data_IF_543948668014
#
_entry.id   IF_543948668014
#
_cell.length_a   1.000
_cell.length_b   1.000
_cell.length_c   1.000
_cell.angle_alpha   90.00
_cell.angle_beta   90.00
_cell.angle_gamma   90.00
#
_symmetry.space_group_name_H-M   'P 1'
#
loop_
_entity.id
_entity.type
_entity.pdbx_description
1 polymer ?
#
# COMPACT_ATOMS: atom_id res chain seq x y z
N UNK A 1 -20.41 7.76 -15.80
CA UNK A 1 -19.87 8.81 -16.95
C UNK A 1 -19.03 9.41 -16.45
N UNK A 2 -19.57 10.47 -15.66
CA UNK A 2 -17.64 11.77 -15.40
C UNK A 2 -17.05 11.34 -15.12
N UNK A 3 -16.52 9.94 -14.05
CA UNK A 3 -15.09 9.82 -14.21
C UNK A 3 -14.18 9.53 -15.38
N UNK A 4 -14.36 9.47 -16.17
CA UNK A 4 -13.56 9.20 -17.79
C UNK A 4 -12.83 10.08 -17.85
N UNK A 5 -13.66 11.38 -18.29
CA UNK A 5 -13.36 12.61 -18.46
C UNK A 5 -12.28 13.65 -17.67
N UNK A 6 -12.07 13.29 -16.07
CA UNK A 6 -11.75 13.70 -15.60
C UNK A 6 -9.81 13.53 -15.88
N UNK A 7 -9.43 12.59 -16.62
CA UNK A 7 -8.04 12.50 -16.26
C UNK A 7 -7.10 13.38 -17.78
N UNK A 8 -6.96 14.59 -17.32
CA UNK A 8 -6.28 15.15 -17.49
C UNK A 8 -4.93 15.71 -16.90
N UNK A 9 -3.94 16.10 -17.82
CA UNK A 9 -2.86 16.65 -15.99
C UNK A 9 -2.56 17.65 -15.62
N UNK A 10 -4.71 18.83 -15.84
CA UNK A 10 -4.14 20.08 -14.82
C UNK A 10 -5.65 19.71 -13.81
N UNK A 11 -5.92 18.41 -12.94
CA UNK A 11 -6.91 18.16 -11.80
C UNK A 11 -6.61 17.49 -10.63
N UNK A 12 -5.14 17.32 -10.58
CA UNK A 12 -4.30 16.76 -9.37
C UNK A 12 -4.78 17.01 -8.21
N UNK A 13 -4.86 18.74 -7.98
CA UNK A 13 -5.78 19.13 -6.67
C UNK A 13 -6.48 19.15 -6.72
N UNK A 14 -7.27 18.50 -6.93
CA UNK A 14 -8.97 17.93 -6.59
C UNK A 14 -8.96 16.39 -6.76
N UNK A 15 -8.29 16.07 -6.33
CA UNK A 15 -8.06 14.44 -5.91
C UNK A 15 -7.43 14.12 -4.68
N UNK A 16 -8.44 13.75 -3.97
CA UNK A 16 -8.24 13.13 -2.24
C UNK A 16 -6.61 12.38 -2.60
N UNK A 17 -6.07 12.17 -3.53
CA UNK A 17 -4.33 11.28 -3.31
C UNK A 17 -4.07 10.73 -2.25
N UNK A 18 -4.80 9.62 -1.63
CA UNK A 18 -4.60 8.97 -0.24
C UNK A 18 -3.32 8.17 -0.69
N UNK A 19 -2.68 8.20 0.52
CA UNK A 19 -0.79 7.90 0.48
C UNK A 19 -1.35 6.41 1.21
N UNK A 20 -0.91 5.59 -0.01
CA UNK A 20 -0.60 3.69 0.17
C UNK A 20 0.86 3.82 1.31
N UNK A 21 0.71 2.15 1.70
CA UNK A 21 2.03 1.85 1.79
C UNK A 21 1.41 -0.03 1.25
N UNK A 22 3.19 -0.15 0.58
CA UNK A 22 2.83 -1.50 0.08
C UNK A 22 4.51 -2.16 0.69
N UNK A 23 5.00 -3.63 0.48
CA UNK A 23 6.33 -3.96 1.01
C UNK A 23 6.42 -5.12 -0.09
N UNK A 24 7.41 -5.18 -0.31
CA UNK A 24 8.28 -6.48 -1.63
C UNK A 24 8.25 -7.15 -0.22
N UNK A 25 7.95 -8.30 0.13
CA UNK A 25 9.03 -9.13 1.41
C UNK A 25 9.95 -10.11 0.72
N UNK A 26 11.19 -10.60 1.03
CA UNK A 26 11.62 -11.48 0.67
C UNK A 26 12.10 -12.56 1.58
N UNK A 27 11.83 -13.63 1.16
CA UNK A 27 12.47 -14.65 2.49
C UNK A 27 13.49 -14.90 2.56
N UNK A 28 14.07 -16.04 3.29
CA UNK A 28 15.36 -16.45 3.03
C UNK A 28 16.13 -17.23 2.36
N UNK A 29 15.34 -18.24 1.80
CA UNK A 29 15.31 -19.01 0.41
C UNK A 29 15.18 -17.66 -0.99
N UNK A 30 15.14 -17.06 -0.97
CA UNK A 30 15.31 -15.58 -1.60
C UNK A 30 14.41 -15.85 -2.95
N UNK A 31 12.80 -15.96 -2.11
CA UNK A 31 11.06 -16.16 -3.24
C UNK A 31 10.74 -14.52 -2.76
N UNK A 32 9.79 -13.90 -3.46
CA UNK A 32 9.12 -12.94 -2.89
C UNK A 32 7.43 -13.42 -2.55
N UNK A 33 7.22 -13.08 -1.41
CA UNK A 33 5.40 -13.48 -1.04
C UNK A 33 4.69 -12.65 -1.81
N UNK A 34 3.44 -13.00 -2.01
CA UNK A 34 2.61 -12.16 -3.31
C UNK A 34 1.42 -13.21 -2.65
N UNK A 35 -0.07 -12.24 -2.27
CA UNK A 35 -0.95 -13.33 -2.34
C UNK A 35 -1.92 -12.97 -3.66
N UNK A 36 -2.72 -13.55 -4.14
CA UNK A 36 -3.65 -13.81 -5.09
C UNK A 36 -4.73 -12.68 -4.41
N UNK A 37 -5.30 -11.63 -5.14
CA UNK A 37 -6.62 -11.15 -4.50
C UNK A 37 -7.75 -11.48 -5.01
N UNK A 38 -8.87 -11.86 -3.70
CA UNK A 38 -10.53 -12.17 -3.78
C UNK A 38 -11.02 -11.62 -5.43
N UNK A 39 -11.98 -12.52 -6.02
CA UNK A 39 -12.39 -11.94 -7.14
C UNK A 39 -13.71 -11.03 -6.46
N UNK A 40 -13.94 -11.12 -5.26
CA UNK A 40 -15.01 -9.90 -4.68
C UNK A 40 -14.35 -9.00 -4.50
N UNK A 41 -12.87 -8.50 -5.03
CA UNK A 41 -12.50 -7.20 -4.55
C UNK A 41 -12.61 -5.98 -5.42
N UNK A 42 -12.92 -4.67 -5.06
CA UNK A 42 -13.63 -3.87 -6.21
C UNK A 42 -12.29 -3.17 -6.92
N UNK A 43 -10.92 -3.13 -5.62
CA UNK A 43 -9.94 -2.49 -6.64
C UNK A 43 -8.88 -4.12 -6.94
N UNK A 44 -8.74 -4.16 -8.69
CA UNK A 44 -7.71 -4.73 -8.72
C UNK A 44 -8.00 -6.71 -8.54
N UNK A 45 -9.42 -7.13 -8.81
CA UNK A 45 -9.65 -8.93 -8.16
C UNK A 45 -8.67 -9.74 -9.24
N UNK A 46 -8.79 -10.63 -8.84
CA UNK A 46 -7.76 -11.71 -9.53
C UNK A 46 -6.56 -11.19 -9.56
N UNK A 47 -6.07 -10.38 -9.19
CA UNK A 47 -4.52 -9.60 -9.76
C UNK A 47 -3.81 -10.34 -8.09
N UNK A 48 -2.18 -10.39 -8.72
CA UNK A 48 -1.37 -10.75 -7.39
C UNK A 48 -1.12 -9.46 -6.83
N UNK A 49 -0.93 -9.63 -5.78
CA UNK A 49 -0.57 -8.28 -4.60
C UNK A 49 0.83 -8.74 -3.97
N UNK A 50 1.27 -7.50 -3.56
CA UNK A 50 2.23 -7.49 -1.93
C UNK A 50 1.31 -7.38 -0.88
N UNK A 51 1.58 -7.12 0.33
CA UNK A 51 1.08 -6.82 1.62
C UNK A 51 1.57 -5.67 1.45
N UNK A 52 0.19 -4.84 1.54
CA UNK A 52 -0.45 -2.94 1.60
C UNK A 52 -1.61 -2.76 1.83
N UNK A 53 -2.02 -1.37 2.17
CA UNK A 53 -2.85 -0.84 2.21
C UNK A 53 -3.03 0.73 3.17
N UNK A 54 -3.71 1.14 3.81
CA UNK A 54 -4.13 2.37 3.77
C UNK A 54 -3.54 3.15 4.78
N UNK A 55 -2.83 4.12 5.05
CA UNK A 55 -2.08 4.55 5.92
C UNK A 55 -3.56 5.59 6.88
N UNK A 56 -4.02 4.84 8.08
CA UNK A 56 -5.62 5.33 8.75
C UNK A 56 -4.87 6.33 9.91
N UNK A 57 -5.33 7.91 9.96
CA UNK A 57 -4.43 8.87 10.59
C UNK A 57 -4.43 9.14 11.98
N UNK A 58 -5.83 8.29 12.52
CA UNK A 58 -6.13 8.13 13.66
C UNK A 58 -5.71 6.32 14.66
N UNK A 59 -5.11 5.77 13.65
CA UNK A 59 -3.82 4.58 14.13
C UNK A 59 -2.76 4.99 14.24
N UNK A 60 -2.37 5.43 12.92
CA UNK A 60 -0.73 5.76 12.67
C UNK A 60 -0.38 6.88 13.05
N UNK A 61 -1.31 7.67 13.85
CA UNK A 61 -0.49 9.09 14.43
C UNK A 61 -0.25 9.01 14.96
N UNK A 62 1.46 9.13 15.62
CA UNK A 62 2.40 9.16 17.05
C UNK A 62 2.96 11.00 16.94
N UNK A 63 2.58 11.56 18.08
CA UNK A 63 3.49 12.65 18.45
C UNK A 63 3.43 13.57 17.28
N UNK A 64 1.93 13.74 16.86
CA UNK A 64 1.74 14.53 15.10
C UNK A 64 2.47 13.97 14.36
N UNK A 65 2.85 13.06 14.35
CA UNK A 65 3.82 12.59 13.08
C UNK A 65 3.03 11.43 12.50
N UNK A 66 2.84 11.08 10.96
CA UNK A 66 2.97 9.15 10.23
C UNK A 66 4.32 8.62 10.62
N UNK A 67 3.35 7.52 11.33
CA UNK A 67 4.80 6.30 10.92
C UNK A 67 3.97 5.50 10.17
N UNK A 68 4.58 5.72 8.76
CA UNK A 68 4.34 5.06 7.83
C UNK A 68 4.65 3.80 8.08
N UNK A 69 5.80 3.26 9.00
CA UNK A 69 5.96 1.97 9.14
C UNK A 69 5.67 1.09 10.14
N UNK A 70 4.56 1.54 10.83
CA UNK A 70 3.82 1.29 11.60
C UNK A 70 2.58 0.68 10.95
N UNK A 71 2.13 1.39 9.82
CA UNK A 71 1.08 1.23 9.04
C UNK A 71 1.24 0.03 8.18
N UNK A 72 2.08 -0.44 7.27
CA UNK A 72 2.87 -1.53 6.62
C UNK A 72 3.09 -2.49 7.45
N UNK A 73 3.74 -2.62 8.91
CA UNK A 73 3.76 -3.58 9.90
C UNK A 73 2.09 -4.25 10.56
N UNK A 74 1.24 -3.29 10.33
CA UNK A 74 0.19 -3.75 10.57
C UNK A 74 -0.93 -4.73 9.16
N UNK A 75 -0.48 -4.04 8.08
CA UNK A 75 -0.87 -4.92 7.10
C UNK A 75 -0.16 -6.70 6.78
N UNK A 76 1.26 -6.00 6.81
CA UNK A 76 1.98 -7.63 6.73
C UNK A 76 1.01 -8.69 7.81
N UNK A 77 0.80 -8.04 9.04
CA UNK A 77 0.49 -9.00 10.42
C UNK A 77 -0.91 -9.58 9.80
N UNK A 78 -2.14 -8.18 9.64
CA UNK A 78 -3.02 -8.82 9.24
C UNK A 78 -3.63 -10.00 7.96
N UNK A 79 -2.30 -9.26 6.97
CA UNK A 79 -2.73 -9.88 5.46
C UNK A 79 -2.19 -11.78 5.73
N UNK A 80 -0.67 -11.38 6.44
CA UNK A 80 -0.39 -12.75 6.28
C UNK A 80 0.37 -13.26 7.61
N UNK A 81 0.14 -12.91 8.67
CA UNK A 81 0.70 -13.16 9.89
C UNK A 81 2.01 -13.50 10.16
N UNK A 82 2.81 -12.20 9.76
CA UNK A 82 3.72 -11.94 10.14
C UNK A 82 4.09 -11.24 11.02
N UNK A 83 5.33 -11.23 11.82
CA UNK A 83 4.98 -10.71 12.95
C UNK A 83 6.37 -9.61 12.76
N UNK A 84 6.65 -8.10 13.20
CA UNK A 84 7.95 -7.35 13.39
C UNK A 84 9.38 -8.60 13.83
N UNK A 85 9.08 -9.32 15.04
CA UNK A 85 10.20 -10.04 14.94
C UNK A 85 10.67 -11.26 13.76
N UNK A 86 9.86 -11.20 13.17
CA UNK A 86 10.25 -12.35 12.09
C UNK A 86 10.86 -11.63 10.61
N UNK A 87 10.58 -10.12 10.68
CA UNK A 87 11.75 -9.30 9.98
C UNK A 87 13.31 -9.31 10.12
N UNK A 88 14.31 -9.11 8.91
CA UNK A 88 14.93 -8.89 9.38
C UNK A 88 15.23 -7.54 9.50
N UNK A 89 15.08 -6.42 8.47
CA UNK A 89 15.31 -5.34 8.43
C UNK A 89 14.08 -5.01 7.55
N UNK A 90 13.32 -3.81 7.65
CA UNK A 90 12.33 -2.84 6.71
C UNK A 90 12.81 -1.73 6.20
N UNK A 91 12.27 -0.83 4.94
CA UNK A 91 13.79 0.37 4.59
C UNK A 91 12.49 0.50 3.37
N UNK A 92 12.13 2.14 3.34
CA UNK A 92 11.10 2.50 2.21
C UNK A 92 12.48 2.49 1.19
N UNK A 93 11.89 2.10 0.14
CA UNK A 93 12.47 1.81 -1.56
C UNK A 93 12.45 3.31 -2.09
N UNK A 94 10.79 3.96 -1.97
CA UNK A 94 10.53 4.94 -2.51
C UNK A 94 8.95 5.31 -2.83
N UNK A 95 8.54 6.30 -3.52
CA UNK A 95 6.89 6.17 -4.06
C UNK A 95 6.77 6.11 -5.34
N UNK A 96 5.93 5.97 -5.82
CA UNK A 96 5.58 4.77 -6.91
C UNK A 96 4.13 5.73 -6.89
N UNK A 97 3.45 5.93 -8.34
CA UNK A 97 2.10 5.86 -8.15
C UNK A 97 1.28 5.00 -9.47
N UNK A 98 0.06 5.00 -8.76
CA UNK A 98 -0.77 3.40 -9.37
C UNK A 98 -1.08 4.50 -10.91
N UNK A 99 -0.73 3.85 -12.40
CA UNK A 99 -1.14 4.42 -13.50
C UNK A 99 -2.96 4.30 -13.79
N UNK A 100 -3.75 3.59 -13.08
CA UNK A 100 -5.11 3.93 -13.25
C UNK A 100 -5.94 4.57 -12.02
N UNK A 101 -5.34 4.33 -10.97
CA UNK A 101 -6.50 5.25 -10.01
C UNK A 101 -5.42 6.54 -9.49
N UNK A 102 -4.33 6.72 -10.13
CA UNK A 102 -3.73 8.05 -9.57
C UNK A 102 -3.02 8.07 -8.00
N UNK A 103 -3.50 7.19 -7.45
CA UNK A 103 -3.12 6.83 -5.78
C UNK A 103 -1.61 7.02 -5.64
N UNK A 104 -0.74 8.05 -5.03
CA UNK A 104 0.55 7.64 -4.45
C UNK A 104 0.73 6.75 -3.74
N UNK A 105 1.71 5.44 -3.71
CA UNK A 105 2.20 4.71 -2.89
C UNK A 105 3.73 4.50 -2.50
N UNK A 106 3.50 3.98 -0.74
CA UNK A 106 5.11 4.53 -0.65
C UNK A 106 5.28 2.62 -0.75
N UNK A 107 6.79 2.49 -0.85
CA UNK A 107 6.99 1.29 -0.78
C UNK A 107 8.68 0.88 -0.35
#
# INVERSE_FOLDING_TARGET
EIVKEIVGNTYFEYLSNPLTVSVVLKTRDNKIVVAHRSKSTFEYPEYLHVPGGHIQSDKHRKEGKIEVFDAILDEIKEEFQIEKSDLKDLKCMGLCRDRKTLKPELT
#
